data_IF_022035847828
#
_entry.id   IF_022035847828
#
_cell.length_a   1.000
_cell.length_b   1.000
_cell.length_c   1.000
_cell.angle_alpha   90.00
_cell.angle_beta   90.00
_cell.angle_gamma   90.00
#
_symmetry.space_group_name_H-M   'P 1'
#
loop_
_entity.id
_entity.type
_entity.pdbx_description
1 polymer ?
#
# COMPACT_ATOMS: atom_id res chain seq x y z
N UNK A 1 0.78 7.89 -10.97
CA UNK A 1 1.89 8.93 -10.62
C UNK A 1 0.87 10.22 -10.67
N UNK A 2 1.33 11.28 -9.72
CA UNK A 2 0.60 12.66 -9.78
C UNK A 2 1.00 13.25 -11.34
N UNK A 3 0.36 14.36 -12.00
CA UNK A 3 0.97 14.72 -13.11
C UNK A 3 1.33 16.27 -12.38
N UNK A 4 2.51 16.84 -12.67
CA UNK A 4 3.18 18.03 -12.26
C UNK A 4 1.68 19.16 -12.40
N UNK A 5 1.22 19.66 -10.94
CA UNK A 5 -0.01 20.56 -11.38
C UNK A 5 0.91 21.61 -12.25
N UNK A 6 1.70 22.22 -12.51
CA UNK A 6 2.57 23.40 -12.90
C UNK A 6 2.20 23.24 -14.79
N UNK A 7 2.78 22.17 -15.08
CA UNK A 7 3.52 21.95 -16.17
C UNK A 7 2.88 20.85 -16.97
N UNK A 8 1.86 19.93 -15.89
CA UNK A 8 1.52 18.61 -16.27
C UNK A 8 2.35 17.29 -17.25
N UNK A 9 3.68 17.22 -17.19
CA UNK A 9 4.90 16.60 -17.20
C UNK A 9 4.53 15.71 -15.68
N UNK A 10 5.21 14.29 -16.32
CA UNK A 10 4.70 13.16 -15.06
C UNK A 10 6.23 14.10 -13.78
N UNK A 11 5.65 13.37 -13.09
CA UNK A 11 6.65 13.43 -11.49
C UNK A 11 7.08 12.31 -11.31
N UNK A 12 8.01 12.17 -10.17
CA UNK A 12 8.36 11.01 -9.27
C UNK A 12 8.35 10.90 -8.06
N UNK A 13 7.75 10.17 -7.19
CA UNK A 13 7.39 10.05 -5.63
C UNK A 13 9.14 10.16 -5.21
N UNK A 14 9.30 11.02 -4.25
CA UNK A 14 10.65 11.24 -3.48
C UNK A 14 10.03 10.23 -2.18
N UNK A 15 9.19 11.05 -1.77
CA UNK A 15 8.88 10.23 -0.35
C UNK A 15 7.11 10.10 0.01
N UNK A 16 6.66 9.04 0.66
CA UNK A 16 5.58 9.04 1.51
C UNK A 16 5.10 8.91 2.81
N UNK A 17 4.02 9.43 3.39
CA UNK A 17 3.83 9.18 5.07
C UNK A 17 2.35 8.86 5.05
N UNK A 18 1.68 8.30 6.43
CA UNK A 18 0.31 8.27 6.76
C UNK A 18 0.14 9.22 7.33
N UNK A 19 -0.81 10.01 7.28
CA UNK A 19 -0.81 11.46 7.98
C UNK A 19 -2.21 11.06 9.41
N UNK A 20 -2.64 9.87 9.08
CA UNK A 20 -3.53 9.08 10.29
C UNK A 20 -3.51 8.12 10.92
N UNK A 21 -3.46 7.92 12.10
CA UNK A 21 -3.59 6.90 12.86
C UNK A 21 -4.50 5.40 11.99
N UNK A 22 -5.54 5.59 11.83
CA UNK A 22 -6.11 4.93 10.51
C UNK A 22 -5.68 4.43 9.48
N UNK A 23 -4.71 4.96 8.88
CA UNK A 23 -4.16 4.71 7.99
C UNK A 23 -5.06 4.82 6.38
N UNK A 24 -6.20 5.77 6.44
CA UNK A 24 -6.69 6.17 5.34
C UNK A 24 -6.34 7.13 4.57
N UNK A 25 -5.33 7.78 5.12
CA UNK A 25 -4.80 9.33 4.91
C UNK A 25 -3.41 9.28 4.46
N UNK A 26 -2.73 9.58 3.08
CA UNK A 26 -1.89 9.37 2.96
C UNK A 26 -1.07 10.85 2.44
N UNK A 27 -0.03 11.14 2.93
CA UNK A 27 0.80 12.39 2.16
C UNK A 27 2.14 11.83 1.59
N UNK A 28 1.89 12.09 0.00
CA UNK A 28 3.00 11.77 -0.69
C UNK A 28 3.31 12.74 -1.64
N UNK A 29 4.87 12.93 -1.50
CA UNK A 29 5.34 14.25 -1.90
C UNK A 29 6.12 13.88 -3.28
N UNK A 30 6.44 14.55 -4.13
CA UNK A 30 6.61 14.54 -5.76
C UNK A 30 7.50 15.40 -6.10
N UNK A 31 8.41 15.00 -7.35
CA UNK A 31 9.19 16.08 -7.90
C UNK A 31 8.99 16.01 -9.36
N UNK A 32 8.68 17.15 -10.37
CA UNK A 32 8.53 16.88 -11.66
C UNK A 32 9.61 16.45 -12.33
N UNK A 33 9.54 15.73 -13.37
CA UNK A 33 10.88 15.09 -13.94
C UNK A 33 11.35 15.85 -15.27
N UNK A 34 10.24 17.15 -15.57
CA UNK A 34 10.65 18.30 -16.20
C UNK A 34 11.63 19.39 -15.79
N UNK A 35 12.88 18.96 -16.07
CA UNK A 35 13.90 19.71 -15.72
C UNK A 35 13.96 21.56 -15.87
N UNK A 36 13.44 22.16 -16.54
CA UNK A 36 12.86 23.17 -16.31
C UNK A 36 11.70 23.75 -15.27
N UNK A 37 11.14 22.25 -15.25
CA UNK A 37 9.98 23.11 -14.28
C UNK A 37 10.47 22.79 -12.76
N UNK A 38 11.04 21.41 -12.77
CA UNK A 38 11.78 21.05 -11.45
C UNK A 38 10.88 20.93 -9.83
N UNK A 39 9.51 21.28 -10.29
CA UNK A 39 8.94 21.68 -8.88
C UNK A 39 8.67 20.14 -8.23
N UNK A 40 8.66 20.76 -7.05
CA UNK A 40 8.35 19.68 -5.72
C UNK A 40 7.00 20.08 -4.91
N UNK A 41 6.64 18.66 -5.00
CA UNK A 41 4.64 19.22 -4.81
C UNK A 41 4.66 17.94 -3.81
N UNK A 42 3.69 18.19 -3.23
CA UNK A 42 2.80 16.66 -2.17
C UNK A 42 1.54 16.53 -2.84
N UNK A 43 0.59 15.76 -2.60
CA UNK A 43 -0.50 15.40 -2.61
C UNK A 43 -0.96 14.78 -1.35
N UNK A 44 -2.23 15.09 -0.90
CA UNK A 44 -3.26 14.52 0.26
C UNK A 44 -3.78 13.23 -0.48
N UNK A 45 -4.16 12.04 -0.32
CA UNK A 45 -4.52 10.76 -1.07
C UNK A 45 -5.41 10.06 0.24
N UNK A 46 -7.07 10.30 0.17
CA UNK A 46 -7.94 9.43 1.16
C UNK A 46 -8.34 8.04 0.86
N UNK A 47 -8.97 7.44 1.51
CA UNK A 47 -9.58 5.76 1.47
C UNK A 47 -10.94 6.54 1.31
N UNK A 48 -11.96 6.61 0.10
CA UNK A 48 -13.03 6.99 -0.53
C UNK A 48 -14.49 6.01 0.06
N UNK A 49 -13.85 4.68 -0.86
CA UNK A 49 -14.67 3.44 -0.90
C UNK A 49 -13.97 2.45 -1.04
N UNK A 50 -14.37 1.16 -1.35
CA UNK A 50 -13.92 0.16 -1.63
C UNK A 50 -14.86 -0.82 -2.88
N UNK A 51 -14.36 -0.70 -4.19
CA UNK A 51 -14.78 -0.95 -5.35
C UNK A 51 -14.90 -2.40 -5.43
N UNK A 52 -14.42 -3.11 -4.27
CA UNK A 52 -14.75 -5.09 -4.04
C UNK A 52 -13.77 -5.23 -3.47
N UNK A 53 -13.96 -7.00 -2.80
CA UNK A 53 -13.40 -7.37 -1.64
C UNK A 53 -13.01 -9.03 -2.37
N UNK A 54 -12.50 -9.48 -2.70
CA UNK A 54 -12.48 -11.11 -3.02
C UNK A 54 -13.18 -11.75 -2.14
N UNK A 55 -13.99 -12.67 -2.49
CA UNK A 55 -15.01 -13.64 -1.40
C UNK A 55 -14.12 -14.96 -1.04
N UNK A 56 -13.78 -14.91 0.01
CA UNK A 56 -13.32 -15.65 0.81
C UNK A 56 -13.87 -16.76 1.13
N UNK A 57 -14.37 -17.08 -0.43
CA UNK A 57 -15.41 -18.96 -0.51
C UNK A 57 -13.36 -19.55 0.15
N UNK A 58 -13.30 -20.04 1.30
CA UNK A 58 -12.47 -21.18 1.55
C UNK A 58 -11.80 -22.00 0.96
N UNK A 59 -10.86 -21.46 0.12
CA UNK A 59 -10.44 -22.59 -0.62
C UNK A 59 -8.85 -22.82 0.44
N UNK A 60 -9.02 -23.82 1.31
CA UNK A 60 -7.81 -24.15 2.31
C UNK A 60 -6.49 -24.14 1.21
N UNK A 61 -5.69 -22.43 2.02
CA UNK A 61 -4.50 -22.18 1.41
C UNK A 61 -3.69 -23.60 2.05
N UNK A 62 -3.19 -23.72 1.34
CA UNK A 62 -2.52 -25.44 1.66
C UNK A 62 -0.86 -24.60 2.11
N UNK A 63 -1.16 -24.73 3.28
CA UNK A 63 0.07 -24.22 4.00
C UNK A 63 1.54 -24.99 4.01
N UNK A 64 0.87 -26.11 4.13
CA UNK A 64 2.06 -27.16 4.45
C UNK A 64 2.85 -27.09 3.05
N UNK A 65 2.91 -26.55 1.51
CA UNK A 65 3.40 -26.25 0.39
C UNK A 65 4.07 -25.24 0.33
N UNK A 66 3.43 -23.86 1.16
CA UNK A 66 3.98 -23.05 0.98
C UNK A 66 5.58 -22.70 2.13
N UNK A 67 6.83 -22.28 1.44
CA UNK A 67 7.65 -22.11 1.99
C UNK A 67 7.64 -21.17 3.10
N UNK A 68 8.68 -21.36 4.58
CA UNK A 68 8.51 -20.33 5.04
C UNK A 68 8.26 -18.68 5.24
N UNK A 69 8.88 -18.18 4.34
CA UNK A 69 8.91 -17.19 3.58
C UNK A 69 7.58 -16.44 3.30
N UNK A 70 6.77 -17.45 2.57
CA UNK A 70 5.44 -17.46 1.53
C UNK A 70 4.72 -17.43 2.67
N UNK A 71 4.69 -17.50 4.26
CA UNK A 71 3.59 -17.81 5.02
C UNK A 71 3.32 -16.52 5.77
N UNK A 72 3.74 -15.36 4.92
CA UNK A 72 3.08 -14.20 4.73
C UNK A 72 3.20 -13.67 6.81
N UNK A 73 2.56 -12.47 6.96
CA UNK A 73 2.03 -12.05 8.72
C UNK A 73 0.80 -12.95 8.73
N UNK A 74 0.37 -12.78 9.94
CA UNK A 74 -1.08 -13.08 10.16
C UNK A 74 -2.35 -12.18 9.82
N UNK A 75 -2.42 -12.10 8.57
CA UNK A 75 -3.11 -11.19 7.56
C UNK A 75 -4.45 -12.00 6.95
N UNK A 76 -4.74 -13.44 7.89
CA UNK A 76 -6.03 -13.86 7.71
C UNK A 76 -6.25 -14.33 8.90
N UNK A 77 -7.47 -14.19 8.97
CA UNK A 77 -8.34 -14.09 10.43
C UNK A 77 -8.61 -15.94 10.37
N UNK A 78 -7.28 -17.11 10.44
CA UNK A 78 -7.87 -17.95 10.54
C UNK A 78 -6.73 -17.92 12.26
N UNK A 79 -7.78 -18.72 13.59
CA UNK A 79 -7.37 -18.96 14.73
C UNK A 79 -5.91 -20.11 14.08
N UNK A 80 -4.90 -19.66 14.00
CA UNK A 80 -3.16 -20.07 14.00
C UNK A 80 -3.34 -21.00 15.34
N UNK A 81 -3.89 -22.19 15.81
CA UNK A 81 -3.31 -23.05 17.04
C UNK A 81 -1.68 -22.98 16.94
N UNK A 82 -1.26 -21.75 18.08
CA UNK A 82 0.14 -21.57 18.61
C UNK A 82 0.19 -22.36 19.33
N UNK A 83 0.72 -23.69 18.32
CA UNK A 83 1.63 -25.11 19.52
C UNK A 83 2.63 -24.38 20.23
N UNK A 84 2.68 -24.19 21.67
CA UNK A 84 3.14 -23.30 22.35
C UNK A 84 4.90 -24.51 21.96
N UNK A 85 6.20 -23.74 21.24
CA UNK A 85 7.19 -24.29 21.77
C UNK A 85 7.64 -24.03 22.67
N UNK A 86 8.14 -25.52 23.27
CA UNK A 86 8.56 -25.57 24.77
C UNK A 86 10.47 -24.97 24.43
#
# INVERSE_FOLDING_TARGET
MFPCPICGASSRTRTSRMENKERTIRRTYYQCNNLECGVSFYTLQSVIGLVGKNKTEDKSIPWEDLPSSHRGRNQLNFDLDQKDET
#
